data_IF_244221068899
#
_entry.id   IF_244221068899
#
_cell.length_a   1.000
_cell.length_b   1.000
_cell.length_c   1.000
_cell.angle_alpha   90.00
_cell.angle_beta   90.00
_cell.angle_gamma   90.00
#
_symmetry.space_group_name_H-M   'P 1'
#
loop_
_entity.id
_entity.type
_entity.pdbx_description
1 polymer ?
#
# COMPACT_ATOMS: atom_id res chain seq x y z
N UNK A 1 -14.28 -15.83 -22.86
CA UNK A 1 -13.11 -15.99 -22.87
C UNK A 1 -12.87 -16.69 -22.14
N UNK A 2 -13.01 -18.45 -21.71
CA UNK A 2 -12.84 -19.38 -21.01
C UNK A 2 -11.46 -18.75 -19.81
N UNK A 3 -11.58 -18.31 -18.57
CA UNK A 3 -10.18 -18.32 -18.00
C UNK A 3 -9.96 -19.13 -17.68
N UNK A 4 -8.22 -19.85 -18.24
CA UNK A 4 -7.83 -21.22 -17.97
C UNK A 4 -7.37 -21.25 -16.41
N UNK A 5 -7.88 -22.59 -16.12
CA UNK A 5 -7.56 -22.70 -14.11
C UNK A 5 -6.14 -23.04 -14.19
N UNK A 6 -5.38 -22.25 -13.74
CA UNK A 6 -4.33 -22.45 -13.45
C UNK A 6 -3.90 -23.77 -12.37
N UNK A 7 -3.23 -24.44 -12.39
CA UNK A 7 -2.95 -26.04 -11.41
C UNK A 7 -2.19 -25.40 -10.53
N UNK A 8 -2.98 -26.22 -9.23
CA UNK A 8 -2.53 -25.93 -7.99
C UNK A 8 -1.25 -25.57 -7.79
N UNK A 9 0.13 -25.92 -8.13
CA UNK A 9 1.23 -25.18 -7.94
C UNK A 9 1.48 -23.74 -8.10
N UNK A 10 0.67 -23.82 -9.15
CA UNK A 10 0.84 -22.27 -9.63
C UNK A 10 0.19 -21.17 -9.27
N UNK A 11 -1.45 -21.97 -8.86
CA UNK A 11 -1.86 -20.62 -7.68
C UNK A 11 -0.95 -20.72 -6.28
N UNK A 12 -0.66 -21.66 -5.85
CA UNK A 12 0.66 -21.37 -4.66
C UNK A 12 1.03 -20.50 -5.04
N UNK A 13 2.35 -20.72 -5.57
CA UNK A 13 3.36 -19.61 -6.33
C UNK A 13 3.07 -18.49 -6.25
N UNK A 14 1.68 -18.42 -7.35
CA UNK A 14 1.01 -16.34 -7.23
C UNK A 14 1.00 -16.02 -6.23
N UNK A 15 0.64 -16.99 -4.85
CA UNK A 15 0.40 -16.38 -3.79
C UNK A 15 1.57 -15.89 -2.77
N UNK A 16 2.62 -16.94 -3.03
CA UNK A 16 3.58 -16.65 -2.41
C UNK A 16 4.29 -15.41 -3.11
N UNK A 17 4.32 -15.28 -4.22
CA UNK A 17 4.73 -13.79 -4.91
C UNK A 17 4.20 -12.43 -4.50
N UNK A 18 2.71 -12.94 -4.37
CA UNK A 18 2.12 -11.54 -4.08
C UNK A 18 2.37 -11.21 -2.26
N UNK A 19 2.15 -12.65 -1.29
CA UNK A 19 2.35 -12.11 0.45
C UNK A 19 3.68 -12.23 0.61
N UNK A 20 4.90 -12.81 -0.04
CA UNK A 20 6.08 -12.43 0.64
C UNK A 20 6.93 -11.09 0.61
N UNK A 21 5.89 -9.96 -0.90
CA UNK A 21 6.94 -8.45 -0.61
C UNK A 21 6.17 -7.94 0.89
N UNK A 22 4.67 -7.80 1.01
CA UNK A 22 3.91 -7.54 2.18
C UNK A 22 4.74 -8.06 3.44
N UNK A 23 4.95 -9.41 3.51
CA UNK A 23 5.75 -9.64 5.02
C UNK A 23 7.56 -9.72 5.27
N UNK A 24 8.03 -9.32 4.03
CA UNK A 24 9.26 -8.60 3.84
C UNK A 24 9.70 -7.01 4.16
N UNK A 25 8.28 -6.52 3.47
CA UNK A 25 8.38 -4.91 3.97
C UNK A 25 7.30 -4.70 5.72
N UNK A 26 6.53 -5.72 6.31
CA UNK A 26 6.34 -5.20 7.85
C UNK A 26 7.05 -5.61 8.54
N UNK A 27 8.09 -6.58 8.15
CA UNK A 27 9.58 -7.34 8.84
C UNK A 27 10.37 -6.33 8.96
N UNK A 28 10.76 -5.73 7.71
CA UNK A 28 11.61 -4.37 7.34
C UNK A 28 11.34 -3.40 8.62
N UNK A 29 10.11 -2.76 8.74
CA UNK A 29 9.45 -2.22 9.31
C UNK A 29 9.63 -1.96 10.73
N UNK A 30 9.05 -3.18 11.11
CA UNK A 30 8.82 -3.44 12.61
C UNK A 30 10.69 -3.43 12.91
N UNK A 31 11.33 -4.43 12.36
CA UNK A 31 12.90 -4.81 12.65
C UNK A 31 13.59 -3.24 12.95
N UNK A 32 13.14 -2.74 11.90
CA UNK A 32 13.86 -0.56 12.32
C UNK A 32 12.99 -0.20 13.32
N UNK A 33 11.71 -0.53 14.16
CA UNK A 33 11.12 -0.09 15.09
C UNK A 33 11.79 -0.86 16.40
N UNK A 34 11.39 -1.95 16.89
CA UNK A 34 11.78 -2.77 17.68
C UNK A 34 13.05 -3.15 17.83
N UNK A 35 14.28 -3.05 17.11
CA UNK A 35 15.66 -3.41 16.99
C UNK A 35 16.38 -2.33 16.90
N UNK A 36 16.62 -1.31 15.90
CA UNK A 36 17.05 -0.35 15.57
C UNK A 36 16.49 1.13 16.43
N UNK A 37 15.34 1.19 16.97
CA UNK A 37 14.71 2.01 17.74
C UNK A 37 14.90 3.19 16.69
N UNK A 38 14.30 3.23 15.49
CA UNK A 38 14.02 4.50 14.70
C UNK A 38 12.58 4.59 15.05
N UNK A 39 12.43 5.92 15.44
CA UNK A 39 10.79 6.56 15.70
C UNK A 39 9.94 6.55 14.25
N UNK A 40 8.87 6.68 14.60
CA UNK A 40 7.93 6.55 13.93
C UNK A 40 7.42 7.54 12.73
N UNK A 41 7.92 8.01 11.97
CA UNK A 41 7.56 8.78 10.77
C UNK A 41 6.06 9.28 10.95
N UNK A 42 6.06 10.53 11.01
CA UNK A 42 4.94 11.68 11.43
C UNK A 42 4.51 11.66 10.10
N UNK A 43 3.31 11.52 9.69
CA UNK A 43 2.89 12.39 8.35
C UNK A 43 2.78 13.57 8.29
N UNK A 44 3.26 14.67 7.31
CA UNK A 44 3.10 15.69 7.51
C UNK A 44 1.97 15.94 7.36
N UNK A 45 1.49 16.98 8.28
CA UNK A 45 -0.20 17.77 8.22
C UNK A 45 -0.54 18.11 7.61
N UNK A 46 0.12 18.51 6.37
CA UNK A 46 0.16 19.49 5.05
C UNK A 46 -0.92 18.77 3.79
N UNK A 47 -0.61 17.39 4.12
CA UNK A 47 -1.37 16.97 3.34
C UNK A 47 -3.07 16.94 3.04
N UNK A 48 -3.53 17.15 4.14
CA UNK A 48 -5.03 17.80 4.17
C UNK A 48 -5.57 18.95 3.62
N UNK A 49 -4.47 19.82 3.18
CA UNK A 49 -4.41 21.31 2.52
C UNK A 49 -4.80 20.99 1.37
N UNK A 50 -4.03 20.22 0.83
CA UNK A 50 -4.11 20.44 -0.91
C UNK A 50 -4.94 19.14 -1.39
N UNK A 51 -5.15 18.08 -0.58
CA UNK A 51 -6.76 17.74 -1.02
C UNK A 51 -7.96 17.94 -0.95
N UNK A 52 -7.92 19.06 0.02
CA UNK A 52 -9.50 20.13 0.17
C UNK A 52 -9.37 21.00 -0.73
N UNK A 53 -8.54 21.62 -1.57
CA UNK A 53 -8.42 22.41 -3.32
C UNK A 53 -8.77 21.41 -3.78
N UNK A 54 -8.29 20.50 -4.25
CA UNK A 54 -8.58 19.35 -5.32
C UNK A 54 -10.33 19.05 -5.38
N UNK A 55 -10.75 18.74 -3.87
CA UNK A 55 -12.23 18.65 -3.99
C UNK A 55 -12.60 20.03 -4.23
N UNK A 56 -12.73 21.19 -4.29
CA UNK A 56 -12.90 22.54 -4.17
C UNK A 56 -13.02 22.65 -5.43
N UNK A 57 -12.10 22.51 -6.68
CA UNK A 57 -12.18 22.54 -7.79
C UNK A 57 -13.00 21.20 -8.70
N UNK A 58 -12.85 20.29 -8.17
CA UNK A 58 -13.63 19.55 -9.02
C UNK A 58 -15.63 20.03 -8.98
N UNK A 59 -16.10 20.65 -7.46
CA UNK A 59 -17.25 21.24 -7.64
C UNK A 59 -17.51 22.54 -8.45
N UNK A 60 -16.19 23.55 -8.61
CA UNK A 60 -16.91 24.68 -9.35
C UNK A 60 -16.65 24.34 -11.10
N UNK A 61 -16.26 23.07 -11.22
CA UNK A 61 -16.40 22.94 -12.82
C UNK A 61 -17.93 22.39 -13.62
N UNK A 62 -18.41 22.02 -12.66
CA UNK A 62 -20.02 21.25 -12.86
C UNK A 62 -20.79 22.05 -12.66
N UNK A 63 -20.71 23.49 -12.45
CA UNK A 63 -21.92 24.77 -12.82
C UNK A 63 -21.62 25.03 -14.26
#
# INVERSE_FOLDING_TARGET
MAKEKLPLEARRIRLIIVSLPILVASSLVLYKRLVLGEEQRKLPQTIDTQNKDMKLLDTQKKE
#
